data_IF_216195579650
#
_entry.id   IF_216195579650
#
_cell.length_a   1.000
_cell.length_b   1.000
_cell.length_c   1.000
_cell.angle_alpha   90.00
_cell.angle_beta   90.00
_cell.angle_gamma   90.00
#
_symmetry.space_group_name_H-M   'P 1'
#
loop_
_entity.id
_entity.type
_entity.pdbx_description
1 polymer ?
#
# COMPACT_ATOMS: atom_id res chain seq x y z
N UNK A 1 13.81 4.93 6.30
CA UNK A 1 12.38 5.49 6.71
C UNK A 1 11.94 5.68 4.79
N UNK A 2 10.88 5.28 4.32
CA UNK A 2 10.41 5.59 2.82
C UNK A 2 9.55 6.72 2.77
N UNK A 3 9.99 7.50 1.72
CA UNK A 3 9.46 8.83 1.66
C UNK A 3 7.95 8.30 0.09
N UNK A 4 7.47 9.51 0.00
CA UNK A 4 6.29 9.37 -1.27
C UNK A 4 7.24 9.43 -2.75
N UNK A 5 7.23 8.39 -3.01
CA UNK A 5 7.96 8.34 -4.30
C UNK A 5 8.96 6.62 -4.74
N UNK A 6 9.05 6.55 -3.30
CA UNK A 6 10.05 5.12 -3.04
C UNK A 6 9.51 3.85 -3.84
N UNK A 7 10.21 2.92 -4.00
CA UNK A 7 9.39 1.85 -4.80
C UNK A 7 10.62 0.48 -4.39
N UNK A 8 10.10 -0.02 -3.74
CA UNK A 8 10.34 -2.01 -3.49
C UNK A 8 10.16 -2.61 -4.20
N UNK A 9 11.53 -3.58 -5.08
CA UNK A 9 11.32 -4.77 -5.42
C UNK A 9 11.88 -6.04 -4.60
N UNK A 10 10.75 -6.80 -4.58
CA UNK A 10 11.41 -8.28 -3.84
C UNK A 10 12.11 -9.11 -5.28
N UNK A 11 13.01 -9.91 -4.54
CA UNK A 11 13.27 -11.31 -5.70
C UNK A 11 12.55 -12.28 -5.26
N UNK A 12 12.71 -13.67 -5.84
CA UNK A 12 12.05 -14.71 -5.80
C UNK A 12 11.83 -15.40 -4.47
N UNK A 13 12.95 -15.29 -3.25
CA UNK A 13 12.95 -15.56 -1.92
C UNK A 13 12.60 -14.39 -0.87
N UNK A 14 12.00 -13.51 -1.49
CA UNK A 14 12.34 -12.22 -0.61
C UNK A 14 11.09 -11.57 0.23
N UNK A 15 10.48 -11.58 1.11
CA UNK A 15 9.34 -10.76 1.50
C UNK A 15 9.44 -9.48 2.40
N UNK A 16 8.77 -8.64 2.59
CA UNK A 16 9.59 -7.44 3.06
C UNK A 16 8.37 -7.00 3.84
N UNK A 17 8.40 -6.66 5.32
CA UNK A 17 7.24 -5.72 6.31
C UNK A 17 7.85 -4.27 6.50
N UNK A 18 6.20 -3.98 6.44
CA UNK A 18 6.34 -2.18 6.34
C UNK A 18 5.70 -2.21 7.26
N UNK A 19 5.88 -1.45 8.31
CA UNK A 19 4.70 -0.60 9.14
C UNK A 19 4.58 0.69 9.00
N UNK A 20 3.21 0.97 8.48
CA UNK A 20 2.86 2.79 7.92
C UNK A 20 2.59 3.78 9.06
N UNK A 21 3.87 3.60 9.65
CA UNK A 21 4.13 4.43 11.24
C UNK A 21 3.86 6.22 10.29
N UNK A 22 2.69 6.58 10.36
CA UNK A 22 2.19 7.95 10.22
C UNK A 22 1.44 8.46 11.50
N UNK A 23 0.75 9.72 11.41
CA UNK A 23 0.34 10.32 12.85
C UNK A 23 -1.21 9.21 13.07
N UNK A 24 -1.37 8.65 12.84
CA UNK A 24 -2.24 7.84 12.93
C UNK A 24 -2.35 6.24 12.70
N UNK A 25 -1.48 5.83 12.18
CA UNK A 25 -0.69 4.25 11.99
C UNK A 25 -1.74 4.13 10.92
N UNK A 26 -1.82 3.91 10.15
CA UNK A 26 -2.83 3.79 8.90
C UNK A 26 -2.84 2.27 8.61
N UNK A 27 -1.51 1.33 8.15
CA UNK A 27 -1.85 -0.07 8.10
C UNK A 27 -0.45 -0.82 8.29
N UNK A 28 -0.14 -2.16 8.68
CA UNK A 28 0.94 -3.04 8.11
C UNK A 28 0.66 -3.52 7.05
N UNK A 29 1.88 -3.79 5.91
CA UNK A 29 2.08 -4.40 4.95
C UNK A 29 2.97 -5.60 4.79
N UNK A 30 2.74 -6.28 4.05
CA UNK A 30 3.84 -7.91 3.88
C UNK A 30 3.88 -7.53 2.20
N UNK A 31 4.71 -7.22 2.15
CA UNK A 31 5.18 -7.45 0.44
C UNK A 31 5.54 -8.71 -0.16
N UNK A 32 5.33 -9.95 -0.94
CA UNK A 32 5.98 -11.07 -0.69
C UNK A 32 6.53 -11.23 -1.70
N UNK A 33 7.39 -12.05 -2.41
CA UNK A 33 8.10 -12.53 -3.63
C UNK A 33 7.53 -12.00 -4.70
N UNK A 34 8.48 -11.77 -5.63
CA UNK A 34 8.60 -11.16 -7.01
C UNK A 34 7.34 -10.26 -7.15
N UNK A 35 7.12 -9.01 -6.19
CA UNK A 35 6.26 -7.89 -6.38
C UNK A 35 7.37 -6.49 -6.90
N UNK A 36 6.42 -6.12 -7.38
CA UNK A 36 6.76 -4.25 -7.64
C UNK A 36 5.85 -3.13 -7.32
N UNK A 37 6.16 -3.25 -5.80
CA UNK A 37 5.34 -2.29 -5.03
C UNK A 37 6.00 -0.55 -5.05
N UNK A 38 5.46 0.34 -5.26
CA UNK A 38 5.48 1.84 -4.94
C UNK A 38 4.69 2.81 -4.04
N UNK A 39 4.95 3.34 -3.54
CA UNK A 39 4.26 4.10 -2.74
C UNK A 39 4.60 5.65 -3.12
N UNK A 40 3.39 5.53 -3.95
CA UNK A 40 2.46 6.59 -4.47
C UNK A 40 2.33 7.76 -4.24
N UNK A 41 1.30 7.78 -3.13
CA UNK A 41 0.92 8.79 -2.72
C UNK A 41 1.20 8.59 -0.62
N UNK A 42 1.33 9.76 0.02
CA UNK A 42 1.77 9.16 1.49
C UNK A 42 1.72 10.58 2.05
N UNK A 43 0.80 11.64 2.73
CA UNK A 43 0.42 12.61 2.74
C UNK A 43 -0.52 12.89 3.84
N UNK A 44 -0.30 13.33 5.38
CA UNK A 44 -0.93 14.35 6.22
C UNK A 44 -1.09 15.55 6.37
N UNK A 45 -2.37 15.83 6.42
CA UNK A 45 -3.38 17.12 6.69
C UNK A 45 -3.21 17.24 8.23
N UNK A 46 -1.90 18.33 8.66
CA UNK A 46 -2.37 18.34 10.02
C UNK A 46 -3.74 19.12 10.40
N UNK A 47 -3.85 20.13 10.00
CA UNK A 47 -4.92 20.73 10.23
C UNK A 47 -6.29 20.37 9.85
N UNK A 48 -6.78 19.20 8.77
CA UNK A 48 -7.50 18.64 8.83
C UNK A 48 -7.78 17.11 9.94
N UNK A 49 -6.36 17.14 9.85
CA UNK A 49 -5.96 15.33 10.43
C UNK A 49 -6.71 14.63 9.67
N UNK A 50 -6.37 14.56 8.49
CA UNK A 50 -6.64 13.89 7.44
C UNK A 50 -5.30 12.81 6.81
N UNK A 51 -5.75 11.88 7.08
CA UNK A 51 -4.37 10.83 5.85
C UNK A 51 -4.91 10.86 4.24
N UNK A 52 -3.75 10.62 3.35
CA UNK A 52 -3.81 10.07 1.84
C UNK A 52 -2.93 9.02 1.48
N UNK A 53 -3.08 7.69 1.48
CA UNK A 53 -2.41 6.97 1.07
C UNK A 53 -2.85 6.32 -0.41
N UNK A 54 -2.13 6.64 -0.97
CA UNK A 54 -2.01 5.01 -2.38
C UNK A 54 -0.58 4.53 -3.05
N UNK A 55 -1.37 3.04 -2.78
CA UNK A 55 0.17 1.92 -3.09
C UNK A 55 -0.14 1.72 -4.43
N UNK A 56 0.75 1.17 -4.98
CA UNK A 56 1.45 0.87 -6.49
C UNK A 56 1.81 -0.48 -6.11
N UNK A 57 0.91 -1.21 -6.85
CA UNK A 57 1.56 -2.92 -7.52
C UNK A 57 1.17 -3.16 -8.69
N UNK A 58 2.60 -3.01 -9.49
CA UNK A 58 2.30 -3.14 -10.53
C UNK A 58 2.45 -4.76 -11.10
N UNK A 59 2.88 -5.54 -10.19
CA UNK A 59 2.99 -6.95 -10.37
C UNK A 59 3.33 -7.84 -9.02
N UNK A 60 3.04 -9.12 -8.51
CA UNK A 60 3.23 -10.16 -7.51
C UNK A 60 2.06 -9.47 -6.29
N UNK A 61 2.42 -9.87 -5.04
CA UNK A 61 1.18 -9.83 -3.93
C UNK A 61 1.86 -9.10 -2.89
N UNK A 62 0.59 -8.57 -2.19
CA UNK A 62 0.89 -7.42 -0.98
C UNK A 62 -0.71 -8.26 0.04
N UNK A 63 -0.28 -8.36 1.09
CA UNK A 63 -1.03 -8.40 2.27
C UNK A 63 -1.20 -7.14 3.31
N UNK A 64 -2.43 -6.45 2.93
CA UNK A 64 -2.51 -5.22 4.10
C UNK A 64 -3.50 -5.60 5.36
N UNK A 65 -3.06 -5.54 6.20
CA UNK A 65 -4.09 -5.05 7.44
C UNK A 65 -4.09 -3.80 7.26
N UNK A 66 -4.92 -3.14 7.31
CA UNK A 66 -5.72 -1.36 7.06
C UNK A 66 -6.40 -1.02 8.50
N UNK A 67 -5.73 -0.06 9.12
CA UNK A 67 -6.48 0.25 10.21
C UNK A 67 -7.73 0.72 9.71
N UNK A 68 -9.26 1.12 10.76
CA UNK A 68 -10.41 2.06 9.83
C UNK A 68 -10.05 3.59 9.98
N UNK A 69 -10.44 3.94 8.60
CA UNK A 69 -10.18 5.33 8.54
C UNK A 69 -11.32 6.53 9.25
N UNK A 70 -10.48 7.44 9.31
CA UNK A 70 -11.44 8.17 10.20
C UNK A 70 -11.71 9.58 9.10
N UNK A 71 -12.54 9.84 9.27
CA UNK A 71 -13.41 11.07 8.24
C UNK A 71 -13.55 10.73 6.66
N UNK A 72 -12.54 11.77 5.86
CA UNK A 72 -12.20 11.87 4.44
C UNK A 72 -10.99 11.12 4.64
N UNK A 73 -10.49 10.75 5.44
CA UNK A 73 -8.84 10.24 4.94
C UNK A 73 -9.34 8.74 3.49
N UNK A 74 -8.28 8.52 3.09
CA UNK A 74 -7.86 8.06 1.71
C UNK A 74 -7.03 6.98 1.83
N UNK A 75 -7.28 5.38 1.71
CA UNK A 75 -6.06 4.62 1.67
C UNK A 75 -6.65 3.68 0.61
N UNK A 76 -6.02 3.83 -0.39
CA UNK A 76 -5.78 3.14 -2.08
C UNK A 76 -4.92 2.43 -2.04
N UNK A 77 -5.69 1.27 -2.96
CA UNK A 77 -4.18 0.43 -3.51
C UNK A 77 -4.39 0.16 -5.54
N UNK A 78 -3.83 1.00 -6.18
CA UNK A 78 -3.86 0.71 -7.24
C UNK A 78 -3.09 -0.08 -8.12
N UNK A 79 -3.58 -0.91 -9.55
CA UNK A 79 -2.99 -1.84 -9.62
C UNK A 79 -3.10 -1.59 -11.62
N UNK A 80 -2.50 -2.21 -12.09
CA UNK A 80 -2.60 -2.20 -13.85
C UNK A 80 -4.02 -1.78 -14.39
N UNK A 81 -5.27 -2.53 -13.28
CA UNK A 81 -6.15 -2.82 -13.75
C UNK A 81 -7.47 -1.49 -13.26
N UNK A 82 -7.12 -1.69 -12.32
CA UNK A 82 -7.64 -0.98 -11.27
C UNK A 82 -7.49 -0.21 -10.14
N UNK A 83 -7.83 0.82 -9.46
CA UNK A 83 -7.69 1.50 -7.87
C UNK A 83 -9.51 1.27 -7.24
N UNK A 84 -8.57 0.49 -5.89
CA UNK A 84 -9.32 0.02 -4.30
C UNK A 84 -9.28 0.70 -3.59
N UNK A 85 -10.44 1.58 -2.93
CA UNK A 85 -10.07 2.10 -2.21
C UNK A 85 -10.67 1.42 -0.79
N UNK A 86 -10.24 1.70 0.48
CA UNK A 86 -9.97 0.49 1.75
C UNK A 86 -10.62 1.53 2.81
N UNK A 87 -11.22 1.18 3.44
CA UNK A 87 -12.04 1.95 4.69
C UNK A 87 -12.18 0.78 5.94
N UNK A 88 -10.68 0.09 6.10
CA UNK A 88 -10.11 -1.32 7.29
C UNK A 88 -10.61 -2.31 6.58
N UNK A 89 -9.94 -3.53 6.92
CA UNK A 89 -9.88 -4.52 6.50
C UNK A 89 -8.46 -5.01 6.34
N UNK A 90 -8.36 -6.58 6.71
CA UNK A 90 -7.12 -7.22 6.10
C UNK A 90 -7.60 -7.71 4.79
N UNK A 91 -6.75 -7.43 3.50
CA UNK A 91 -6.87 -7.96 2.60
C UNK A 91 -5.57 -8.57 1.50
N UNK A 92 -5.95 -9.11 0.71
CA UNK A 92 -4.54 -9.76 -0.25
C UNK A 92 -5.09 -9.02 -1.79
N UNK A 93 -3.66 -8.37 -2.20
CA UNK A 93 -3.71 -7.77 -3.80
C UNK A 93 -2.99 -9.16 -4.24
N UNK A 94 -3.65 -9.43 -5.25
CA UNK A 94 -2.81 -10.34 -6.39
C UNK A 94 -2.98 -9.62 -7.60
N UNK A 95 -1.95 -9.31 -8.15
CA UNK A 95 -1.39 -8.85 -9.70
C UNK A 95 -0.48 -9.93 -10.67
N UNK A 96 -1.23 -10.85 -11.21
CA UNK A 96 -0.69 -11.81 -11.69
C UNK A 96 0.13 -11.25 -13.08
N UNK A 97 1.39 -12.19 -12.89
CA UNK A 97 2.40 -11.84 -14.46
C UNK A 97 1.52 -12.09 -15.69
N UNK A 98 1.76 -10.56 -16.81
CA UNK A 98 1.15 -11.45 -17.87
C UNK A 98 1.46 -12.16 -18.47
N UNK A 99 0.20 -12.88 -18.77
CA UNK A 99 0.65 -14.28 -20.08
C UNK A 99 1.10 -13.74 -21.18
N UNK A 100 1.89 -14.06 -21.45
CA UNK A 100 2.79 -13.53 -22.96
C UNK A 100 2.66 -15.18 -23.95
#
# INVERSE_FOLDING_TARGET
MLAEGDAIKTGSDAEVRLELVGVAKTADITIRKETEFKFDTFRYNEAAKLDTTLLNVGVGSILVKAEKLVGDSKFEVKTPTSIVGIRGTTFEVNVPKPQV
#
